data_IF_418485199644
#
_entry.id   IF_418485199644
#
_cell.length_a   1.000
_cell.length_b   1.000
_cell.length_c   1.000
_cell.angle_alpha   90.00
_cell.angle_beta   90.00
_cell.angle_gamma   90.00
#
_symmetry.space_group_name_H-M   'P 1'
#
loop_
_entity.id
_entity.type
_entity.pdbx_description
1 polymer ?
#
# COMPACT_ATOMS: atom_id res chain seq x y z
N UNK A 1 -2.89 -43.95 -54.77
CA UNK A 1 -3.76 -42.25 -54.57
C UNK A 1 -2.70 -41.25 -53.75
N UNK A 2 -1.45 -41.09 -54.13
CA UNK A 2 -0.80 -40.38 -52.86
C UNK A 2 -1.51 -39.00 -52.45
N UNK A 3 -2.48 -38.41 -51.10
CA UNK A 3 -3.04 -37.00 -50.95
C UNK A 3 -1.71 -35.87 -50.71
N UNK A 4 -1.51 -35.40 -51.65
CA UNK A 4 -0.60 -34.17 -51.69
C UNK A 4 -1.59 -33.09 -50.51
N UNK A 5 -1.03 -33.03 -49.42
CA UNK A 5 -1.48 -31.75 -48.13
C UNK A 5 -1.27 -30.67 -48.75
N UNK A 6 -1.99 -30.15 -48.91
CA UNK A 6 -1.78 -28.79 -49.73
C UNK A 6 -1.06 -27.40 -48.57
N UNK A 7 0.19 -27.01 -48.91
CA UNK A 7 0.67 -25.95 -48.21
C UNK A 7 0.33 -25.68 -47.27
N UNK A 8 -1.17 -24.53 -47.81
CA UNK A 8 -1.77 -23.82 -46.94
C UNK A 8 -2.63 -23.91 -45.98
N UNK A 9 -2.34 -25.52 -45.68
CA UNK A 9 -2.76 -25.81 -43.93
C UNK A 9 -1.77 -25.94 -43.22
N UNK A 10 -0.91 -25.63 -43.66
CA UNK A 10 0.38 -25.43 -42.87
C UNK A 10 1.05 -24.49 -41.89
N UNK A 11 0.57 -23.52 -43.44
CA UNK A 11 0.89 -22.07 -43.01
C UNK A 11 -0.02 -21.75 -41.66
N UNK A 12 -1.50 -21.92 -42.10
CA UNK A 12 -2.35 -21.74 -41.00
C UNK A 12 -2.36 -21.99 -39.61
N UNK A 13 -1.70 -23.28 -39.40
CA UNK A 13 -1.65 -23.65 -38.50
C UNK A 13 -0.31 -23.16 -37.35
N UNK A 14 0.59 -22.81 -37.34
CA UNK A 14 1.50 -21.61 -37.60
C UNK A 14 1.36 -20.57 -37.07
N UNK A 15 0.47 -19.77 -37.91
CA UNK A 15 0.01 -18.79 -37.48
C UNK A 15 -0.66 -18.49 -36.37
N UNK A 16 -1.61 -19.72 -36.03
CA UNK A 16 -2.72 -19.90 -34.75
C UNK A 16 -1.78 -20.21 -33.57
N UNK A 17 -1.06 -21.00 -33.83
CA UNK A 17 0.24 -21.83 -32.73
C UNK A 17 0.88 -20.07 -31.94
N UNK A 18 1.22 -19.22 -32.88
CA UNK A 18 2.31 -17.93 -32.57
C UNK A 18 1.07 -16.89 -31.82
N UNK A 19 0.08 -16.80 -32.55
CA UNK A 19 -0.86 -16.29 -31.95
C UNK A 19 -1.67 -16.44 -30.24
N UNK A 20 -1.23 -17.89 -29.82
CA UNK A 20 -1.80 -18.46 -28.91
C UNK A 20 -0.71 -18.25 -27.62
N UNK A 21 0.26 -18.54 -28.31
CA UNK A 21 1.59 -18.00 -27.29
C UNK A 21 1.96 -16.68 -26.47
N UNK A 22 1.29 -15.87 -27.40
CA UNK A 22 1.72 -14.06 -27.33
C UNK A 22 0.76 -13.70 -26.36
N UNK A 23 -0.42 -14.64 -26.18
CA UNK A 23 -1.70 -14.38 -25.28
C UNK A 23 -1.19 -14.47 -23.89
N UNK A 24 -0.62 -15.61 -23.66
CA UNK A 24 -0.49 -16.12 -22.46
C UNK A 24 1.10 -15.56 -21.87
N UNK A 25 1.99 -14.49 -22.74
CA UNK A 25 2.82 -13.87 -21.97
C UNK A 25 2.17 -12.65 -21.16
N UNK A 26 1.43 -12.06 -21.59
CA UNK A 26 0.87 -11.09 -21.28
C UNK A 26 0.33 -10.92 -20.08
N UNK A 27 0.41 -12.23 -19.00
CA UNK A 27 0.04 -12.00 -17.62
C UNK A 27 1.70 -11.58 -17.00
N UNK A 28 2.22 -12.13 -17.03
CA UNK A 28 3.71 -11.75 -16.26
C UNK A 28 4.49 -10.45 -16.28
N UNK A 29 4.22 -9.34 -16.71
CA UNK A 29 4.63 -7.86 -16.50
C UNK A 29 3.74 -7.97 -14.77
N UNK A 30 4.55 -8.01 -14.10
CA UNK A 30 3.64 -7.61 -12.54
C UNK A 30 3.99 -6.00 -12.55
N UNK A 31 2.91 -5.42 -12.12
CA UNK A 31 3.08 -3.75 -12.59
C UNK A 31 4.07 -3.12 -11.56
N UNK A 32 4.96 -2.72 -12.23
CA UNK A 32 5.86 -1.73 -12.03
C UNK A 32 5.33 -0.80 -10.61
N UNK A 33 5.29 -1.17 -9.10
CA UNK A 33 4.30 -0.03 -8.03
C UNK A 33 5.65 1.02 -8.20
N UNK A 34 5.07 2.02 -8.92
CA UNK A 34 5.67 3.59 -8.28
C UNK A 34 5.47 3.76 -7.26
N UNK A 35 6.06 4.18 -5.93
CA UNK A 35 5.79 4.94 -4.90
C UNK A 35 5.96 6.42 -4.73
N UNK A 36 5.01 6.54 -4.80
CA UNK A 36 4.74 7.82 -4.05
C UNK A 36 5.05 8.09 -2.86
N UNK A 37 5.46 9.09 -2.20
CA UNK A 37 5.70 9.79 -1.14
C UNK A 37 4.21 10.69 -1.07
N UNK A 38 3.76 10.67 0.12
CA UNK A 38 2.46 11.65 0.10
C UNK A 38 3.32 12.64 0.70
N UNK A 39 2.27 14.01 0.15
CA UNK A 39 2.59 15.25 -0.07
C UNK A 39 2.34 15.53 2.15
N UNK A 40 2.86 16.41 2.43
CA UNK A 40 2.89 16.79 3.76
C UNK A 40 1.56 17.84 3.90
N UNK A 41 0.60 17.11 4.81
CA UNK A 41 -0.20 17.25 4.99
C UNK A 41 -1.04 18.81 5.42
N UNK A 42 -2.02 19.61 5.24
CA UNK A 42 -1.79 20.82 5.77
C UNK A 42 -2.29 21.16 7.03
N UNK A 43 -1.90 22.05 7.97
CA UNK A 43 -2.37 22.13 9.62
C UNK A 43 -4.26 21.49 9.74
N UNK A 44 -4.35 20.70 10.43
CA UNK A 44 -5.58 20.08 10.56
C UNK A 44 -6.56 21.32 11.28
N UNK A 45 -7.86 20.75 11.24
CA UNK A 45 -8.75 21.77 11.84
C UNK A 45 -9.58 21.60 12.62
N UNK A 46 -10.14 22.44 13.77
CA UNK A 46 -11.13 22.00 14.57
C UNK A 46 -10.65 20.39 15.17
N UNK A 47 -12.14 19.56 15.06
CA UNK A 47 -11.85 17.68 15.31
C UNK A 47 -10.29 17.50 14.82
N UNK A 48 -10.35 17.71 13.49
CA UNK A 48 -9.13 16.80 13.18
C UNK A 48 -7.67 17.63 13.69
N UNK A 49 -7.28 18.23 14.31
CA UNK A 49 -6.12 18.77 14.73
C UNK A 49 -5.56 17.55 15.46
N UNK A 50 -5.98 16.79 16.05
CA UNK A 50 -5.44 15.70 17.15
C UNK A 50 -4.45 15.02 15.91
N UNK A 51 -5.76 14.23 15.06
CA UNK A 51 -4.71 13.30 14.07
C UNK A 51 -3.53 13.96 13.23
N UNK A 52 -4.07 15.23 12.68
CA UNK A 52 -2.51 16.11 12.15
C UNK A 52 -1.14 16.06 12.82
N UNK A 53 -1.48 16.50 14.46
CA UNK A 53 -0.28 16.57 15.38
C UNK A 53 0.50 15.08 15.87
N UNK A 54 -0.64 14.52 15.73
CA UNK A 54 0.00 12.98 15.95
C UNK A 54 0.90 12.48 14.27
N UNK A 55 0.08 13.01 13.20
CA UNK A 55 1.18 12.78 12.18
C UNK A 55 2.53 13.96 12.03
N UNK A 56 2.58 14.58 12.52
CA UNK A 56 3.53 15.53 12.65
C UNK A 56 4.51 14.40 13.74
N UNK A 57 4.47 14.21 14.51
CA UNK A 57 4.90 13.67 15.55
C UNK A 57 5.44 12.44 15.47
N UNK A 58 4.72 11.73 14.34
CA UNK A 58 5.43 10.15 13.44
C UNK A 58 6.32 11.17 12.58
N UNK A 59 6.50 12.06 11.82
CA UNK A 59 6.85 12.41 10.96
C UNK A 59 8.44 13.25 11.51
N UNK A 60 8.16 13.39 12.78
CA UNK A 60 9.29 13.89 13.72
C UNK A 60 10.46 12.94 14.11
N UNK A 61 9.93 11.83 14.31
CA UNK A 61 10.47 10.44 14.70
C UNK A 61 10.84 9.51 13.95
N UNK A 62 10.46 9.42 12.53
CA UNK A 62 10.29 8.34 11.81
C UNK A 62 12.21 8.04 11.47
N UNK A 63 13.13 9.33 11.43
CA UNK A 63 13.94 9.04 11.20
C UNK A 63 14.75 8.45 12.35
N UNK A 64 14.51 8.98 13.43
CA UNK A 64 15.10 8.69 15.28
C UNK A 64 14.72 7.14 15.42
N UNK A 65 13.37 7.26 15.36
CA UNK A 65 12.79 6.33 16.24
C UNK A 65 11.67 5.08 15.77
N UNK A 66 11.45 4.46 14.56
CA UNK A 66 11.17 4.21 13.74
C UNK A 66 9.68 3.16 14.41
N UNK A 67 9.74 2.53 15.35
CA UNK A 67 8.53 1.76 15.85
C UNK A 67 7.81 3.24 16.62
N UNK A 68 8.42 3.99 17.25
CA UNK A 68 7.70 5.15 17.93
C UNK A 68 6.60 5.98 16.73
N UNK A 69 7.40 6.26 15.40
CA UNK A 69 6.74 6.84 14.52
C UNK A 69 5.54 5.68 14.03
N UNK A 70 5.95 4.97 13.49
CA UNK A 70 4.52 3.89 13.43
C UNK A 70 3.67 3.53 14.08
N UNK A 71 3.75 3.71 15.79
CA UNK A 71 2.55 3.92 16.74
C UNK A 71 1.93 5.54 16.78
N UNK A 72 2.84 6.41 16.14
CA UNK A 72 1.91 7.46 16.04
C UNK A 72 1.16 7.83 14.59
N UNK A 73 1.49 6.62 13.61
CA UNK A 73 0.92 6.75 12.31
C UNK A 73 -0.27 5.87 12.38
N UNK A 74 -0.30 4.75 13.68
CA UNK A 74 -1.21 3.88 13.64
C UNK A 74 -1.99 4.29 14.58
N UNK A 75 -1.83 5.29 15.66
CA UNK A 75 -3.16 5.94 15.90
C UNK A 75 -3.62 7.01 14.96
N UNK A 76 -3.10 7.63 15.03
CA UNK A 76 -3.52 8.79 13.99
C UNK A 76 -4.85 7.76 12.84
N UNK A 77 -4.53 6.66 12.07
CA UNK A 77 -5.28 6.01 11.24
C UNK A 77 -6.67 5.73 12.10
N UNK A 78 -6.38 4.90 13.39
CA UNK A 78 -7.36 4.52 14.10
C UNK A 78 -8.35 5.63 14.50
N UNK A 79 -7.68 6.61 14.99
CA UNK A 79 -8.33 7.83 14.90
C UNK A 79 -9.46 8.62 13.97
N UNK A 80 -8.27 8.29 12.73
CA UNK A 80 -9.53 9.12 11.28
C UNK A 80 -10.24 8.12 11.33
N UNK A 81 -10.63 6.97 11.16
CA UNK A 81 -11.31 5.90 10.67
C UNK A 81 -12.76 6.20 12.14
N UNK A 82 -12.23 6.13 13.03
CA UNK A 82 -13.09 6.63 14.17
C UNK A 82 -14.16 7.64 13.29
N UNK A 83 -13.55 9.16 12.95
CA UNK A 83 -14.71 9.81 12.35
C UNK A 83 -15.20 9.38 11.52
N UNK A 84 -14.36 9.28 10.11
CA UNK A 84 -14.57 8.69 9.27
C UNK A 84 -16.53 7.64 9.32
N UNK A 85 -16.24 6.31 10.45
CA UNK A 85 -17.22 5.87 10.69
C UNK A 85 -18.92 6.55 11.25
N UNK A 86 -18.14 8.12 11.80
CA UNK A 86 -19.29 9.15 12.50
C UNK A 86 -19.64 9.67 11.34
N UNK A 87 -18.85 9.98 10.27
CA UNK A 87 -19.16 11.05 9.14
C UNK A 87 -18.39 10.44 7.86
N UNK A 88 -18.55 9.77 6.88
CA UNK A 88 -18.09 9.12 6.00
C UNK A 88 -17.39 10.57 4.92
N UNK A 89 -18.44 11.65 4.76
CA UNK A 89 -18.26 12.56 3.81
C UNK A 89 -16.82 13.52 4.87
N UNK A 90 -16.18 13.33 5.68
CA UNK A 90 -15.14 13.95 6.59
C UNK A 90 -13.99 14.14 5.30
N UNK A 91 -13.45 15.04 4.77
CA UNK A 91 -12.67 14.68 3.65
C UNK A 91 -11.09 14.76 4.24
N UNK A 92 -11.06 15.46 5.54
CA UNK A 92 -9.62 15.78 6.45
C UNK A 92 -9.49 14.98 7.14
N UNK A 93 -10.48 13.70 7.24
CA UNK A 93 -10.82 12.28 8.42
C UNK A 93 -9.67 11.93 7.00
N UNK A 94 -10.52 11.51 6.35
CA UNK A 94 -10.15 10.49 5.05
C UNK A 94 -8.67 10.89 4.08
N UNK A 95 -8.27 11.98 4.27
CA UNK A 95 -7.01 12.69 3.98
C UNK A 95 -5.87 12.14 5.29
N UNK A 96 -5.86 12.32 6.34
CA UNK A 96 -5.47 11.97 7.39
C UNK A 96 -5.15 10.51 7.21
N UNK A 97 -6.07 9.54 7.18
CA UNK A 97 -6.23 8.33 7.29
C UNK A 97 -5.25 7.43 6.15
N UNK A 98 -5.22 8.50 4.99
CA UNK A 98 -4.83 7.28 3.75
C UNK A 98 -3.51 7.96 3.59
N UNK A 99 -2.87 9.11 4.04
CA UNK A 99 -2.05 9.64 4.81
C UNK A 99 -1.16 8.57 6.09
N UNK A 100 -1.76 8.58 6.72
CA UNK A 100 -1.09 7.68 8.00
C UNK A 100 -0.67 6.34 7.82
N UNK A 101 -1.58 5.68 6.82
CA UNK A 101 -1.64 4.57 6.22
C UNK A 101 -0.37 4.24 5.31
N UNK A 102 -0.37 5.07 4.12
CA UNK A 102 0.82 5.00 3.73
C UNK A 102 2.21 5.30 4.34
N UNK A 103 2.10 6.56 5.00
CA UNK A 103 3.57 6.47 5.96
C UNK A 103 3.56 4.71 6.75
N UNK A 104 2.58 4.52 7.17
CA UNK A 104 2.81 3.03 8.17
C UNK A 104 3.48 2.04 6.96
N UNK A 105 3.39 1.76 5.79
CA UNK A 105 4.19 1.10 4.69
C UNK A 105 5.04 1.29 4.74
N UNK A 106 5.66 2.55 4.37
CA UNK A 106 6.70 3.69 4.24
C UNK A 106 7.52 3.53 4.70
N UNK A 107 7.14 3.41 6.84
CA UNK A 107 8.14 3.04 7.65
C UNK A 107 8.66 1.65 7.55
N UNK A 108 7.35 0.40 8.01
CA UNK A 108 8.01 -1.09 7.49
C UNK A 108 8.90 -0.65 6.91
N UNK A 109 8.73 -0.32 5.71
CA UNK A 109 10.04 -0.73 4.54
C UNK A 109 10.92 -0.43 4.80
N UNK A 110 11.05 1.35 4.91
CA UNK A 110 12.45 1.75 4.72
C UNK A 110 13.21 1.47 6.18
N UNK A 111 12.58 1.10 6.98
CA UNK A 111 13.50 0.48 8.53
C UNK A 111 13.60 -0.48 8.13
N UNK A 112 13.24 -1.36 7.37
CA UNK A 112 13.36 -2.79 7.86
C UNK A 112 13.17 -3.83 8.06
N UNK A 113 11.27 -3.29 9.26
CA UNK A 113 10.83 -3.67 9.87
C UNK A 113 10.29 -5.62 9.28
N UNK A 114 9.59 -6.51 10.15
CA UNK A 114 9.08 -7.25 9.67
C UNK A 114 7.78 -7.69 10.71
N UNK A 115 6.69 -7.03 10.97
CA UNK A 115 5.54 -7.33 11.22
C UNK A 115 4.98 -8.25 11.11
N UNK A 116 5.13 -9.19 9.55
CA UNK A 116 4.34 -10.22 9.50
C UNK A 116 5.47 -11.42 9.87
N UNK A 117 5.74 -11.73 10.04
CA UNK A 117 6.73 -13.16 10.26
C UNK A 117 6.53 -13.01 11.83
N UNK A 118 6.45 -12.06 12.61
CA UNK A 118 6.23 -12.05 14.31
C UNK A 118 5.47 -10.96 14.68
N UNK A 119 4.35 -11.00 16.02
CA UNK A 119 4.00 -9.80 16.18
C UNK A 119 4.51 -8.54 16.59
N UNK A 120 4.69 -7.07 15.83
CA UNK A 120 5.68 -6.40 17.00
C UNK A 120 4.64 -5.21 17.68
N UNK A 121 5.17 -5.33 18.77
CA UNK A 121 4.99 -3.78 19.60
C UNK A 121 5.38 -2.46 18.93
N UNK A 122 4.70 -1.43 19.03
CA UNK A 122 4.80 -0.08 18.02
C UNK A 122 4.08 0.64 18.93
N UNK A 123 5.07 1.73 18.74
CA UNK A 123 4.78 3.22 19.51
C UNK A 123 5.47 3.47 20.87
N UNK A 124 5.55 4.29 21.49
CA UNK A 124 5.92 4.94 22.50
C UNK A 124 6.72 4.11 23.74
N UNK A 125 5.25 3.53 23.98
CA UNK A 125 5.34 2.54 24.99
C UNK A 125 5.11 1.33 24.63
N UNK A 126 4.72 0.99 23.40
CA UNK A 126 4.31 -0.57 22.36
C UNK A 126 2.47 -0.31 23.17
N UNK A 127 2.21 0.62 22.57
CA UNK A 127 0.42 0.67 22.81
C UNK A 127 -0.09 -0.01 21.73
N UNK A 128 0.39 -0.22 20.89
CA UNK A 128 -0.22 -1.34 19.58
C UNK A 128 0.32 -2.32 19.47
N UNK A 129 -0.31 -3.90 18.70
CA UNK A 129 0.46 -5.07 18.24
C UNK A 129 0.29 -4.56 16.60
N UNK A 130 1.28 -5.11 15.70
CA UNK A 130 1.25 -5.64 14.71
C UNK A 130 0.88 -6.99 14.44
N UNK A 131 0.04 -7.44 14.07
CA UNK A 131 0.06 -8.67 14.37
C UNK A 131 -1.13 -9.52 12.06
N UNK A 132 -0.52 -10.84 12.17
CA UNK A 132 -1.41 -11.07 11.40
C UNK A 132 -2.66 -12.14 12.46
N UNK A 133 -3.71 -12.32 11.16
CA UNK A 133 -4.64 -13.58 11.41
C UNK A 133 -4.32 -14.41 10.01
#
# INVERSE_FOLDING_TARGET
MNPKHPKTSIWIRLIAAETCLAFFAGCAQIATVSEKRPAALPPGSGPNQVATQTIDTGLAEEKKQPTVALGAFVAAARDSLLRLDRNPADAEARRAYNFAVARIFTVVRDAKLDPWTQPMRVGANGEFTLTWK
#
